data_IF_188513262355
#
_entry.id   IF_188513262355
#
_cell.length_a   1.000
_cell.length_b   1.000
_cell.length_c   1.000
_cell.angle_alpha   90.00
_cell.angle_beta   90.00
_cell.angle_gamma   90.00
#
_symmetry.space_group_name_H-M   'P 1'
#
loop_
_entity.id
_entity.type
_entity.pdbx_description
1 polymer ?
#
# COMPACT_ATOMS: atom_id res chain seq x y z
N UNK A 1 -6.01 -13.94 -15.27
CA UNK A 1 -4.57 -13.18 -15.78
C UNK A 1 -3.30 -14.73 -15.83
N UNK A 2 -2.82 -14.31 -16.95
CA UNK A 2 -0.92 -15.66 -16.86
C UNK A 2 -0.08 -14.63 -16.91
N UNK A 3 1.23 -15.47 -17.03
CA UNK A 3 2.11 -14.84 -16.90
C UNK A 3 2.42 -13.83 -18.02
N UNK A 4 2.19 -14.43 -19.43
CA UNK A 4 2.26 -13.22 -20.53
C UNK A 4 1.23 -12.18 -19.99
N UNK A 5 -0.12 -11.98 -19.54
CA UNK A 5 -0.73 -10.87 -19.13
C UNK A 5 0.05 -9.78 -18.48
N UNK A 6 0.57 -10.51 -17.42
CA UNK A 6 1.50 -9.61 -15.98
C UNK A 6 2.22 -8.90 -17.00
N UNK A 7 3.31 -9.98 -17.64
CA UNK A 7 4.53 -8.92 -18.45
C UNK A 7 3.55 -8.12 -19.27
N UNK A 8 2.36 -8.04 -20.51
CA UNK A 8 1.79 -7.28 -21.17
C UNK A 8 1.73 -5.77 -20.36
N UNK A 9 1.27 -6.06 -19.21
CA UNK A 9 0.95 -4.78 -18.11
C UNK A 9 2.31 -3.85 -18.41
N UNK A 10 2.02 -2.93 -19.44
CA UNK A 10 3.09 -2.17 -19.97
C UNK A 10 2.68 -0.92 -19.83
N UNK A 11 3.45 0.41 -19.94
CA UNK A 11 3.29 1.79 -18.75
C UNK A 11 2.09 2.16 -19.43
N UNK A 12 1.90 2.85 -18.65
CA UNK A 12 1.22 4.24 -18.28
C UNK A 12 1.96 5.30 -17.68
N UNK A 13 3.40 5.64 -18.57
CA UNK A 13 4.40 6.14 -18.35
C UNK A 13 4.98 6.38 -16.93
N UNK A 14 6.35 5.68 -16.23
CA UNK A 14 6.98 6.05 -15.33
C UNK A 14 6.41 6.72 -14.31
N UNK A 15 6.31 5.67 -13.05
CA UNK A 15 6.68 5.99 -11.72
C UNK A 15 7.89 6.58 -11.88
N UNK A 16 8.27 7.94 -10.91
CA UNK A 16 8.93 8.69 -10.65
C UNK A 16 8.73 7.54 -9.12
N UNK A 17 9.54 6.48 -9.00
CA UNK A 17 9.98 5.86 -7.99
C UNK A 17 11.16 6.64 -7.31
N UNK A 18 10.99 7.37 -6.67
CA UNK A 18 12.04 8.54 -6.23
C UNK A 18 11.07 9.88 -5.75
N UNK A 19 10.30 9.88 -5.22
CA UNK A 19 10.16 10.60 -3.90
C UNK A 19 11.17 11.82 -3.62
N UNK A 20 10.71 13.08 -3.92
CA UNK A 20 11.59 14.17 -3.39
C UNK A 20 11.22 13.69 -2.02
N UNK A 21 11.87 13.30 -1.29
CA UNK A 21 11.10 12.87 0.32
C UNK A 21 11.09 14.07 0.98
N UNK A 22 9.63 14.54 1.20
CA UNK A 22 8.90 14.90 1.92
C UNK A 22 9.70 15.34 3.20
N UNK A 23 11.11 15.61 3.46
CA UNK A 23 11.50 15.50 4.87
C UNK A 23 10.76 16.11 6.28
N UNK A 24 9.74 16.78 6.03
CA UNK A 24 9.17 17.97 6.90
C UNK A 24 7.55 16.73 6.93
N UNK A 25 7.34 15.76 6.06
CA UNK A 25 6.00 15.17 6.89
C UNK A 25 6.28 13.93 7.92
N UNK A 26 5.21 14.03 8.99
CA UNK A 26 5.01 13.29 10.01
C UNK A 26 3.53 12.67 10.50
N UNK A 27 3.60 11.66 10.72
CA UNK A 27 2.49 10.90 10.73
C UNK A 27 2.43 10.04 12.16
N UNK A 28 1.32 9.86 12.62
CA UNK A 28 0.98 9.28 13.79
C UNK A 28 0.61 7.75 13.92
N UNK A 29 1.80 7.16 14.59
CA UNK A 29 1.99 5.58 15.00
C UNK A 29 1.47 5.02 16.04
N UNK A 30 0.36 4.64 16.25
CA UNK A 30 -0.35 4.01 17.20
C UNK A 30 -0.19 2.48 17.15
N UNK A 31 0.82 2.08 18.57
CA UNK A 31 0.78 0.27 19.02
C UNK A 31 -0.06 0.02 19.84
N UNK A 32 -0.15 -0.87 20.51
CA UNK A 32 -1.62 -1.64 20.82
C UNK A 32 -0.88 -1.56 22.89
N UNK A 33 -1.67 -1.59 23.29
CA UNK A 33 -0.82 -1.87 25.13
C UNK A 33 -0.14 -3.24 25.16
N UNK A 34 0.88 -2.84 26.26
CA UNK A 34 2.05 -4.41 25.55
C UNK A 34 3.11 -4.54 24.96
N UNK A 35 2.36 -4.10 23.63
CA UNK A 35 3.50 -3.66 22.93
C UNK A 35 4.57 -2.69 22.81
N UNK A 36 5.60 -2.83 22.95
CA UNK A 36 7.16 -2.22 22.33
C UNK A 36 6.59 -1.52 21.07
N UNK A 37 7.09 -0.70 20.92
CA UNK A 37 7.00 0.51 19.62
C UNK A 37 8.25 0.92 19.54
N UNK A 38 9.20 0.67 17.81
CA UNK A 38 10.76 1.14 17.83
C UNK A 38 10.83 2.07 17.01
N UNK A 39 11.17 3.30 17.02
CA UNK A 39 11.32 4.55 15.84
C UNK A 39 12.84 3.99 15.69
N UNK A 40 13.14 3.86 14.16
CA UNK A 40 14.78 3.73 13.63
C UNK A 40 15.50 3.30 15.11
N UNK A 41 15.43 1.97 15.32
CA UNK A 41 15.51 1.09 16.29
C UNK A 41 15.55 1.75 17.89
N UNK A 42 15.13 3.17 18.08
CA UNK A 42 14.89 3.45 19.41
C UNK A 42 13.13 3.61 19.84
N UNK A 43 13.34 2.72 20.77
CA UNK A 43 12.22 2.07 21.65
C UNK A 43 11.14 3.72 21.75
N UNK A 44 10.61 3.74 21.43
CA UNK A 44 9.08 5.08 21.65
C UNK A 44 7.75 4.84 22.15
N UNK A 45 7.37 5.92 23.07
CA UNK A 45 6.14 5.83 23.52
C UNK A 45 5.25 5.85 22.18
N UNK A 46 4.06 5.30 22.65
CA UNK A 46 2.68 5.21 21.81
C UNK A 46 1.99 6.19 22.33
N UNK A 47 0.79 7.02 21.50
CA UNK A 47 1.10 6.88 20.87
C UNK A 47 2.80 7.81 20.00
N UNK A 48 3.11 7.48 18.91
CA UNK A 48 4.51 8.22 18.51
C UNK A 48 3.89 9.58 17.26
N UNK A 49 4.71 10.75 17.01
CA UNK A 49 4.85 10.97 16.33
C UNK A 49 6.18 10.58 15.42
N UNK A 50 5.91 10.27 14.04
CA UNK A 50 7.21 9.39 13.07
C UNK A 50 7.11 10.19 12.31
N UNK A 51 8.84 10.68 11.80
CA UNK A 51 8.73 10.98 10.35
C UNK A 51 8.12 10.29 9.08
N UNK A 52 7.71 10.71 7.83
CA UNK A 52 8.11 9.91 6.66
C UNK A 52 9.17 9.16 6.54
N UNK A 53 9.50 8.02 6.12
CA UNK A 53 10.05 7.07 5.79
C UNK A 53 10.83 6.79 6.74
N UNK A 54 10.65 6.82 7.93
CA UNK A 54 11.57 6.25 9.18
C UNK A 54 11.03 5.10 9.03
N UNK A 55 11.84 4.35 9.97
CA UNK A 55 11.54 3.09 9.96
C UNK A 55 11.26 2.35 11.37
N UNK A 56 10.00 1.86 11.27
CA UNK A 56 8.89 1.59 12.45
C UNK A 56 9.24 0.07 13.16
N UNK A 57 9.27 -0.84 13.95
CA UNK A 57 9.06 -1.87 14.36
C UNK A 57 8.13 -2.10 15.75
N UNK A 58 7.14 -2.47 15.36
CA UNK A 58 5.91 -3.06 16.54
C UNK A 58 6.48 -4.58 17.20
N UNK A 59 6.48 -4.58 18.50
CA UNK A 59 6.64 -6.03 18.97
C UNK A 59 5.87 -6.63 19.88
N UNK A 60 5.51 -7.53 20.73
CA UNK A 60 4.42 -8.05 21.40
C UNK A 60 4.76 -9.70 21.37
N UNK A 61 5.56 -10.49 22.52
CA UNK A 61 4.94 -11.49 22.50
C UNK A 61 3.91 -12.19 22.07
N UNK A 62 3.75 -13.52 21.44
CA UNK A 62 2.60 -14.40 21.55
C UNK A 62 1.67 -13.83 20.54
N UNK A 63 1.97 -12.57 19.58
CA UNK A 63 1.08 -12.46 18.70
C UNK A 63 0.87 -13.41 17.76
N UNK A 64 0.29 -13.60 16.75
CA UNK A 64 -0.42 -14.76 15.93
C UNK A 64 -0.10 -13.38 14.52
N UNK A 65 -0.71 -12.41 14.79
CA UNK A 65 -0.39 -11.28 13.56
C UNK A 65 -0.97 -9.77 14.07
N UNK A 66 -0.26 -8.78 12.57
CA UNK A 66 -0.37 -7.53 13.40
C UNK A 66 -1.69 -7.28 11.99
N UNK A 67 -2.77 -6.14 12.34
CA UNK A 67 -3.48 -5.54 11.34
C UNK A 67 -3.24 -4.09 11.70
N UNK A 68 -4.13 -3.72 10.05
CA UNK A 68 -4.15 -2.32 10.00
C UNK A 68 -5.18 -2.49 9.11
N UNK A 69 -6.58 -1.82 9.35
CA UNK A 69 -7.83 -1.59 8.58
C UNK A 69 -8.22 -2.97 8.92
N UNK A 70 -8.25 -3.97 9.67
CA UNK A 70 -8.63 -5.37 10.15
C UNK A 70 -8.51 -5.96 8.82
N UNK A 71 -7.35 -5.77 7.91
CA UNK A 71 -6.28 -6.56 7.01
C UNK A 71 -4.61 -6.95 7.86
N UNK A 72 -4.60 -7.86 7.71
CA UNK A 72 -3.32 -8.12 7.97
C UNK A 72 -2.32 -7.94 7.27
N UNK A 73 -1.35 -7.30 7.93
CA UNK A 73 0.15 -6.31 7.31
C UNK A 73 1.07 -7.19 7.79
N UNK A 74 1.54 -8.34 9.28
CA UNK A 74 2.23 -8.90 9.52
C UNK A 74 2.15 -10.49 9.67
N UNK A 75 2.52 -11.53 9.57
CA UNK A 75 2.51 -13.04 10.99
C UNK A 75 3.76 -12.96 11.84
N UNK A 76 3.25 -13.35 13.34
CA UNK A 76 4.08 -13.40 13.96
C UNK A 76 4.35 -12.33 15.38
N UNK A 77 4.84 -12.11 15.96
CA UNK A 77 5.10 -11.11 17.02
C UNK A 77 5.45 -9.81 16.67
N UNK A 78 6.40 -9.58 15.50
CA UNK A 78 7.23 -8.39 15.08
C UNK A 78 6.70 -8.09 13.67
N UNK A 79 5.84 -6.56 13.62
CA UNK A 79 5.78 -5.93 12.18
C UNK A 79 7.03 -5.21 11.79
N UNK A 80 7.67 -4.88 10.80
CA UNK A 80 8.20 -3.72 10.68
C UNK A 80 8.04 -3.46 9.28
N UNK A 81 8.21 -1.85 9.51
CA UNK A 81 7.34 -1.26 8.04
C UNK A 81 8.44 0.35 8.10
N UNK A 82 8.06 0.70 6.88
CA UNK A 82 8.46 2.66 6.72
C UNK A 82 7.25 3.09 6.85
N UNK A 83 7.51 4.33 7.65
CA UNK A 83 6.06 5.20 8.05
C UNK A 83 5.75 5.76 6.38
N UNK A 84 4.58 5.75 5.87
CA UNK A 84 4.16 6.63 5.36
C UNK A 84 2.85 7.16 5.46
N UNK A 85 1.84 7.09 6.20
CA UNK A 85 1.05 7.44 7.20
C UNK A 85 0.93 7.12 8.22
N UNK A 86 -0.54 7.78 8.88
CA UNK A 86 -0.72 7.43 10.28
C UNK A 86 -1.57 5.87 10.44
N UNK A 87 -0.72 5.56 11.57
CA UNK A 87 -1.19 3.86 11.61
C UNK A 87 -1.62 3.71 12.78
N UNK A 88 -2.76 2.71 12.86
CA UNK A 88 -3.28 2.19 14.09
C UNK A 88 -2.93 0.69 14.28
N UNK A 89 -2.34 -0.23 14.72
CA UNK A 89 -2.03 -1.47 14.79
C UNK A 89 -2.58 -2.25 15.42
N UNK A 90 -2.80 -3.39 15.38
CA UNK A 90 -3.72 -4.12 16.48
C UNK A 90 -3.30 -5.54 16.00
N UNK A 91 -3.09 -5.88 17.45
CA UNK A 91 -2.48 -7.46 17.76
C UNK A 91 -3.29 -8.20 17.49
N UNK A 92 -3.34 -9.55 16.89
CA UNK A 92 -4.19 -10.41 16.76
C UNK A 92 -3.87 -11.65 17.68
N UNK A 93 -3.78 -12.00 18.20
CA UNK A 93 -3.56 -13.13 19.40
C UNK A 93 -4.05 -14.82 18.94
N UNK A 94 -5.42 -14.59 18.15
CA UNK A 94 -5.56 -15.98 17.90
C UNK A 94 -5.35 -16.40 16.69
N UNK A 95 -4.99 -17.47 16.19
CA UNK A 95 -4.42 -18.21 14.79
C UNK A 95 -5.19 -17.57 14.23
N UNK A 96 -4.40 -16.77 13.19
CA UNK A 96 -5.42 -16.30 11.77
C UNK A 96 -4.90 -17.25 10.40
N UNK A 97 -6.01 -17.46 9.91
CA UNK A 97 -5.51 -18.18 8.09
C UNK A 97 -4.43 -17.40 7.36
N UNK A 98 -3.32 -18.05 7.00
CA UNK A 98 -2.60 -17.64 6.69
C UNK A 98 -2.64 -17.07 4.57
N UNK A 99 -2.49 -15.80 4.46
CA UNK A 99 -3.14 -15.93 3.22
C UNK A 99 -1.80 -14.24 2.79
N UNK A 100 -2.49 -14.01 1.51
CA UNK A 100 -1.28 -13.33 0.90
C UNK A 100 -2.96 -12.29 0.95
N UNK A 101 -2.31 -10.77 1.48
CA UNK A 101 -3.01 -9.67 1.54
C UNK A 101 -2.11 -8.08 1.48
N UNK A 102 -3.06 -7.56 1.03
CA UNK A 102 -2.91 -6.10 0.79
C UNK A 102 -3.84 -4.91 0.96
N UNK A 103 -3.12 -4.08 1.59
CA UNK A 103 -4.08 -3.20 1.69
C UNK A 103 -3.21 -1.67 1.81
N UNK A 104 -4.46 -0.33 1.69
CA UNK A 104 -3.55 0.81 1.95
C UNK A 104 -3.92 1.31 2.90
N UNK A 105 -2.50 1.83 3.76
CA UNK A 105 -2.55 2.37 5.00
C UNK A 105 -2.93 3.27 5.42
N UNK A 106 -2.81 4.43 3.90
CA UNK A 106 -2.76 5.75 4.04
C UNK A 106 -3.13 6.50 2.82
N UNK A 107 -3.82 8.10 3.10
CA UNK A 107 -3.84 8.78 1.72
C UNK A 107 -3.83 10.05 2.32
N UNK A 108 -2.72 10.91 1.64
CA UNK A 108 -2.36 12.46 2.13
C UNK A 108 -2.02 12.88 0.83
N UNK A 109 -2.57 14.18 1.03
CA UNK A 109 -1.97 15.27 0.08
C UNK A 109 -0.91 15.66 0.68
N UNK A 110 0.17 15.97 -0.49
CA UNK A 110 1.57 16.71 -0.46
C UNK A 110 1.25 18.26 -0.08
N UNK A 111 1.58 18.73 1.11
CA UNK A 111 1.78 19.85 0.84
C UNK A 111 2.36 21.08 -0.10
N UNK A 112 1.48 22.37 -0.40
CA UNK A 112 1.93 22.78 -1.88
C UNK A 112 2.00 22.22 -2.73
N UNK A 113 1.54 21.20 -3.15
CA UNK A 113 1.93 20.54 -4.27
C UNK A 113 0.42 19.97 -4.69
N UNK A 114 0.08 19.45 -6.00
CA UNK A 114 -0.83 18.74 -6.54
C UNK A 114 -1.54 17.11 -6.70
N UNK A 115 -0.14 16.64 -5.68
CA UNK A 115 0.22 15.43 -5.40
C UNK A 115 -0.60 14.46 -4.59
N UNK A 116 -0.90 13.66 -4.42
CA UNK A 116 -1.46 12.65 -2.93
C UNK A 116 -0.50 11.58 -2.96
N UNK A 117 -0.14 11.17 -1.68
CA UNK A 117 0.32 9.69 -1.62
C UNK A 117 -0.28 9.01 -1.15
N UNK A 118 -0.24 7.42 -1.66
CA UNK A 118 -1.22 6.47 -1.05
C UNK A 118 -0.02 5.35 -0.58
N UNK A 119 -0.22 5.43 1.03
CA UNK A 119 0.72 4.39 1.52
C UNK A 119 0.30 2.77 1.49
N UNK A 120 0.73 2.05 1.41
CA UNK A 120 0.55 0.41 0.93
C UNK A 120 1.07 -0.67 1.43
N UNK A 121 0.67 -1.41 2.68
CA UNK A 121 1.34 -3.04 3.00
C UNK A 121 0.73 -4.06 2.49
N UNK A 122 1.68 -5.08 2.48
CA UNK A 122 1.17 -6.26 2.59
C UNK A 122 2.07 -7.61 3.29
N UNK A 123 1.41 -8.54 3.16
CA UNK A 123 1.65 -9.72 3.54
C UNK A 123 1.90 -10.64 3.01
N UNK A 124 2.51 -12.00 2.90
CA UNK A 124 2.76 -13.19 1.77
C UNK A 124 2.56 -14.19 2.68
N UNK A 125 1.51 -15.29 2.03
CA UNK A 125 1.29 -16.56 2.45
C UNK A 125 2.76 -17.10 2.07
N UNK A 126 2.79 -18.19 3.67
CA UNK A 126 4.05 -18.73 3.43
C UNK A 126 3.85 -19.77 1.77
N UNK A 127 5.36 -20.41 1.56
CA UNK A 127 4.87 -20.93 0.17
C UNK A 127 5.03 -19.71 -1.03
N UNK A 128 4.18 -18.97 -0.95
CA UNK A 128 3.87 -18.04 -2.10
C UNK A 128 5.20 -16.77 -2.18
N UNK A 129 5.56 -16.68 -3.47
CA UNK A 129 6.72 -15.77 -3.84
C UNK A 129 6.11 -14.55 -4.81
N UNK A 130 6.40 -13.38 -4.45
CA UNK A 130 5.86 -12.08 -4.92
C UNK A 130 6.74 -11.87 -6.56
N UNK A 131 5.83 -12.11 -7.39
CA UNK A 131 5.80 -12.06 -9.21
C UNK A 131 5.60 -10.19 -9.53
N UNK A 132 5.14 -9.55 -9.07
CA UNK A 132 4.66 -8.11 -9.13
C UNK A 132 3.85 -7.33 -7.87
N UNK A 133 3.99 -5.88 -7.48
CA UNK A 133 3.48 -5.82 -6.85
C UNK A 133 3.36 -3.97 -7.56
N UNK A 134 2.22 -3.52 -7.04
CA UNK A 134 1.96 -1.63 -7.36
C UNK A 134 0.44 -1.62 -6.95
N UNK A 135 0.17 -0.16 -7.44
CA UNK A 135 -0.96 0.23 -7.51
C UNK A 135 -1.54 0.59 -8.86
N UNK A 136 -2.68 -0.06 -9.31
CA UNK A 136 -3.68 0.66 -10.04
C UNK A 136 -4.74 1.87 -9.78
N UNK A 137 -4.08 2.81 -10.66
CA UNK A 137 -4.44 4.18 -10.47
C UNK A 137 -5.22 4.43 -11.47
N UNK A 138 -6.13 6.26 -11.17
CA UNK A 138 -6.67 7.29 -12.04
C UNK A 138 -7.35 8.46 -11.56
N UNK A 139 -7.87 8.94 -12.77
CA UNK A 139 -8.94 10.31 -12.34
C UNK A 139 -10.03 9.78 -12.44
N UNK A 140 -10.77 10.22 -11.60
CA UNK A 140 -12.67 10.43 -11.43
C UNK A 140 -12.87 8.62 -12.39
N UNK A 141 -12.05 7.51 -11.77
CA UNK A 141 -12.42 6.54 -12.00
C UNK A 141 -13.42 5.52 -10.93
N UNK A 142 -14.36 4.60 -11.06
CA UNK A 142 -15.09 4.22 -10.42
C UNK A 142 -14.18 3.01 -9.49
N UNK A 143 -15.11 3.00 -8.33
CA UNK A 143 -13.85 1.39 -7.72
C UNK A 143 -13.76 0.17 -8.34
N UNK A 144 -15.17 -0.22 -9.03
CA UNK A 144 -14.74 -1.43 -9.99
C UNK A 144 -14.31 -1.32 -11.50
N UNK A 145 -13.61 0.11 -11.42
CA UNK A 145 -12.73 0.35 -12.46
C UNK A 145 -11.50 -0.04 -12.48
N UNK A 146 -10.97 0.35 -10.99
CA UNK A 146 -9.40 -0.17 -10.70
C UNK A 146 -9.05 -1.76 -10.63
N UNK A 147 -8.94 -2.01 -11.81
CA UNK A 147 -8.72 -3.91 -11.90
C UNK A 147 -7.39 -3.70 -12.92
N UNK A 148 -6.53 -4.80 -12.70
CA UNK A 148 -5.67 -5.39 -13.71
C UNK A 148 -6.48 -5.68 -15.10
N UNK A 149 -7.05 -6.28 -15.39
CA UNK A 149 -7.79 -6.01 -16.73
C UNK A 149 -8.22 -5.09 -17.14
N UNK A 150 -8.58 -3.80 -16.90
CA UNK A 150 -9.04 -2.45 -17.11
C UNK A 150 -8.08 -1.71 -17.34
N UNK A 151 -6.71 -2.21 -16.97
CA UNK A 151 -5.22 -1.24 -17.31
C UNK A 151 -5.02 -0.64 -18.89
N UNK A 152 -5.42 0.72 -19.05
CA UNK A 152 -5.16 0.88 -20.97
C UNK A 152 -6.86 1.40 -21.10
N UNK A 153 -7.64 1.21 -20.72
CA UNK A 153 -8.92 1.36 -20.68
C UNK A 153 -9.21 3.22 -20.15
N UNK A 154 -10.16 3.66 -20.53
CA UNK A 154 -10.50 4.75 -20.36
C UNK A 154 -12.27 4.62 -19.58
N UNK A 155 -12.36 5.56 -18.58
CA UNK A 155 -12.80 5.35 -17.66
C UNK A 155 -14.94 6.01 -17.93
N UNK A 156 -15.69 5.14 -17.78
CA UNK A 156 -17.12 5.55 -18.14
C UNK A 156 -17.38 6.58 -18.00
N UNK A 157 -16.77 7.40 -17.33
CA UNK A 157 -17.21 8.66 -17.15
C UNK A 157 -17.04 9.90 -17.79
N UNK A 158 -17.53 11.22 -18.23
CA UNK A 158 -16.99 11.58 -19.19
C UNK A 158 -15.69 12.26 -19.18
N UNK A 159 -15.50 12.62 -18.01
CA UNK A 159 -14.28 13.27 -17.32
C UNK A 159 -13.46 12.16 -16.15
N UNK A 160 -13.01 10.78 -16.94
CA UNK A 160 -12.68 9.84 -16.16
C UNK A 160 -10.90 9.89 -17.05
N UNK A 161 -10.24 9.60 -16.23
CA UNK A 161 -8.80 9.54 -16.83
C UNK A 161 -9.09 7.52 -17.40
N UNK A 162 -7.87 7.44 -17.95
CA UNK A 162 -7.42 5.79 -18.55
C UNK A 162 -6.87 5.36 -16.74
N UNK A 163 -7.43 3.88 -16.65
CA UNK A 163 -6.66 3.15 -15.66
C UNK A 163 -5.09 3.37 -16.61
N UNK A 164 -4.61 3.03 -14.76
CA UNK A 164 -3.25 3.22 -15.26
C UNK A 164 -2.64 1.35 -14.17
N UNK A 165 -1.18 2.06 -14.46
CA UNK A 165 -0.54 1.06 -13.10
C UNK A 165 0.85 1.34 -13.05
N UNK A 166 1.54 1.25 -11.84
CA UNK A 166 2.51 1.47 -11.34
C UNK A 166 2.82 0.20 -10.67
N UNK A 167 4.33 -0.24 -11.11
CA UNK A 167 4.50 -1.20 -9.81
C UNK A 167 6.15 -1.49 -9.53
N UNK A 168 6.40 -1.72 -8.75
CA UNK A 168 8.10 -1.84 -8.60
C UNK A 168 8.97 -3.09 -9.11
N UNK A 169 10.36 -2.58 -9.16
CA UNK A 169 11.05 -3.56 -9.82
C UNK A 169 11.63 -5.09 -8.62
N UNK A 170 11.51 -4.59 -7.69
CA UNK A 170 12.45 -4.87 -6.20
C UNK A 170 11.34 -5.19 -5.06
N UNK A 171 11.28 -6.24 -4.66
CA UNK A 171 10.07 -6.32 -3.57
C UNK A 171 10.51 -5.78 -2.23
N UNK A 172 9.96 -5.07 -1.80
CA UNK A 172 9.89 -4.25 -0.10
C UNK A 172 8.14 -4.68 -0.28
N UNK A 173 8.08 -5.06 1.50
CA UNK A 173 7.03 -5.36 2.11
C UNK A 173 5.95 -4.25 1.63
N UNK A 174 6.56 -2.85 2.42
CA UNK A 174 5.92 -1.75 2.04
C UNK A 174 5.78 -1.07 0.65
N UNK A 175 5.13 -0.12 0.42
CA UNK A 175 5.43 0.54 -1.24
C UNK A 175 4.41 1.70 -0.59
N UNK A 176 4.59 2.82 -2.01
CA UNK A 176 3.86 4.05 -1.69
C UNK A 176 3.45 4.09 -3.39
N UNK A 177 2.59 5.29 -3.85
CA UNK A 177 2.47 5.87 -5.38
C UNK A 177 2.20 7.49 -4.58
N UNK A 178 2.75 8.32 -5.10
CA UNK A 178 2.50 9.83 -5.46
C UNK A 178 2.15 9.66 -6.46
N UNK A 179 0.50 10.16 -6.53
CA UNK A 179 -0.39 10.59 -7.82
C UNK A 179 -0.96 12.10 -7.73
N UNK A 180 -0.61 12.37 -8.58
CA UNK A 180 -1.39 13.91 -8.22
C UNK A 180 -2.24 14.29 -9.95
N UNK A 181 -2.83 15.18 -9.84
CA UNK A 181 -3.35 15.90 -11.54
C UNK A 181 -2.70 17.04 -11.60
N UNK A 182 -2.96 17.28 -12.88
CA UNK A 182 -1.97 18.56 -13.13
C UNK A 182 -2.25 19.92 -12.97
N UNK A 183 -3.95 19.95 -12.22
CA UNK A 183 -4.75 20.40 -11.31
C UNK A 183 -5.44 19.63 -10.51
N UNK A 184 -5.89 20.93 -9.07
CA UNK A 184 -6.62 20.23 -7.91
C UNK A 184 -8.35 20.30 -8.36
N UNK A 185 -8.46 19.27 -9.48
CA UNK A 185 -9.09 19.37 -9.76
C UNK A 185 -10.33 17.90 -10.46
N UNK A 186 -11.22 17.44 -9.08
CA UNK A 186 -11.53 16.02 -9.65
C UNK A 186 -11.08 15.38 -8.01
N UNK A 187 -10.98 13.90 -8.61
CA UNK A 187 -10.72 12.81 -7.48
C UNK A 187 -9.36 11.88 -8.49
N UNK A 188 -8.34 11.48 -7.48
CA UNK A 188 -7.69 10.07 -7.81
C UNK A 188 -7.90 9.33 -6.59
N UNK A 189 -7.66 8.09 -7.42
CA UNK A 189 -8.31 6.56 -6.86
C UNK A 189 -7.21 6.22 -7.46
N UNK A 190 -6.92 4.79 -6.14
CA UNK A 190 -5.66 3.59 -5.78
C UNK A 190 -6.36 2.93 -5.31
N UNK A 191 -6.39 1.78 -6.16
CA UNK A 191 -5.92 0.08 -5.57
C UNK A 191 -4.50 -0.45 -5.61
N UNK A 192 -3.99 -1.04 -4.77
CA UNK A 192 -3.01 -1.36 -4.09
C UNK A 192 -3.20 -3.32 -4.81
N UNK A 193 -2.24 -3.39 -5.55
CA UNK A 193 -2.11 -5.18 -5.49
C UNK A 193 -0.53 -5.94 -5.72
N UNK A 194 -1.03 -7.20 -5.07
CA UNK A 194 0.22 -8.07 -5.27
C UNK A 194 -0.27 -9.75 -6.05
N UNK A 195 0.89 -9.54 -6.72
CA UNK A 195 0.67 -11.04 -7.33
C UNK A 195 2.16 -12.13 -6.90
N UNK A 196 1.16 -12.84 -6.73
CA UNK A 196 2.26 -14.29 -5.99
C UNK A 196 2.53 -14.98 -7.09
N UNK A 197 3.12 -16.20 -6.92
CA UNK A 197 3.08 -17.62 -7.50
C UNK A 197 3.71 -18.21 -6.10
N UNK A 198 3.08 -19.61 -6.15
CA UNK A 198 3.11 -20.71 -5.19
C UNK A 198 3.88 -21.80 -6.05
N UNK A 199 5.02 -22.33 -5.38
CA UNK A 199 5.66 -23.52 -6.03
C UNK A 199 5.17 -24.28 -6.89
N UNK A 200 3.86 -24.93 -7.18
CA UNK A 200 3.64 -25.22 -8.46
C UNK A 200 3.25 -24.28 -9.82
N UNK A 201 3.75 -23.17 -9.28
CA UNK A 201 3.25 -22.27 -10.76
C UNK A 201 2.47 -21.29 -10.68
N UNK A 202 1.28 -21.78 -10.08
CA UNK A 202 -0.16 -21.24 -9.98
C UNK A 202 0.22 -19.71 -9.17
N UNK A 203 -0.49 -18.72 -10.08
CA UNK A 203 -0.47 -17.53 -9.45
C UNK A 203 -1.91 -16.82 -8.92
N UNK A 204 -1.61 -16.15 -7.88
CA UNK A 204 -2.48 -15.83 -6.98
C UNK A 204 -2.47 -14.09 -6.84
N UNK A 205 -3.48 -13.53 -7.07
CA UNK A 205 -4.14 -12.00 -7.33
C UNK A 205 -4.71 -11.53 -5.92
N UNK A 206 -3.92 -10.64 -5.40
CA UNK A 206 -4.61 -9.89 -3.74
C UNK A 206 -4.67 -8.53 -4.23
N UNK A 207 -6.26 -7.90 -4.41
CA UNK A 207 -6.22 -6.09 -4.64
C UNK A 207 -6.63 -5.84 -3.53
N UNK A 208 -6.39 -4.68 -3.20
CA UNK A 208 -6.48 -3.69 -2.22
C UNK A 208 -8.38 -3.03 -2.37
N UNK A 209 -8.73 -2.68 -0.70
CA UNK A 209 -10.49 -1.50 -1.28
C UNK A 209 -9.61 -0.49 -2.00
N UNK A 210 -9.91 0.10 -2.75
CA UNK A 210 -9.94 1.35 -3.41
C UNK A 210 -9.62 1.93 -2.04
N UNK A 211 -9.24 3.14 -2.21
CA UNK A 211 -9.11 4.88 -1.29
C UNK A 211 -8.59 5.82 -2.77
N UNK A 212 -9.15 6.84 -2.33
CA UNK A 212 -9.08 8.36 -2.65
C UNK A 212 -9.10 8.79 -1.93
N UNK A 213 -8.82 10.46 -3.20
CA UNK A 213 -8.40 12.02 -2.43
C UNK A 213 -9.50 12.83 -3.47
N UNK A 214 -10.49 13.31 -3.02
CA UNK A 214 -11.16 14.51 -4.01
C UNK A 214 -10.49 16.08 -3.31
N UNK A 215 -10.12 16.58 -4.68
CA UNK A 215 -9.26 17.81 -4.25
C UNK A 215 -10.84 18.51 -4.17
N UNK A 216 -10.56 19.73 -3.43
CA UNK A 216 -11.33 20.85 -2.70
C UNK A 216 -10.75 22.21 -2.79
#
# INVERSE_FOLDING_TARGET
MTEPDIHALTDGATIYAQYTKDNVAKYTVTAPEGATLTVDGVETASPATVAYDAKVSVHKDGVAAWQVDGVTVAYGDTYTFFCGSDMNLVAVDTAVEQKTTVVITGVNEIAGSVQVSFAASRNVAPGETVVKQGFIYGKNLADSELTLENVGNKGADANAGTVKIAYTKNSAADISLRYGLSKKDGKVSAAAFVITKTADGTLNKTISEVKSYTYH
#
